data_IF_611085137522
#
_entry.id   IF_611085137522
#
_cell.length_a   1.000
_cell.length_b   1.000
_cell.length_c   1.000
_cell.angle_alpha   90.00
_cell.angle_beta   90.00
_cell.angle_gamma   90.00
#
_symmetry.space_group_name_H-M   'P 1'
#
loop_
_entity.id
_entity.type
_entity.pdbx_description
1 polymer ?
#
# COMPACT_ATOMS: atom_id res chain seq x y z
N UNK A 1 -13.03 0.90 -10.33
CA UNK A 1 -11.31 0.19 -9.90
C UNK A 1 -11.45 -0.80 -8.71
N UNK A 2 -12.23 -0.88 -7.95
CA UNK A 2 -12.45 -1.94 -7.12
C UNK A 2 -12.17 -3.21 -7.70
N UNK A 3 -12.90 -3.08 -8.62
CA UNK A 3 -13.32 -4.28 -9.91
C UNK A 3 -12.42 -5.15 -10.20
N UNK A 4 -10.89 -4.56 -10.99
CA UNK A 4 -10.22 -5.07 -12.30
C UNK A 4 -9.02 -5.92 -11.62
N UNK A 5 -8.10 -6.11 -10.06
CA UNK A 5 -7.60 -6.76 -9.95
C UNK A 5 -8.13 -7.54 -8.77
N UNK A 6 -9.20 -7.83 -8.55
CA UNK A 6 -10.62 -8.99 -7.64
C UNK A 6 -10.18 -9.88 -9.30
N UNK A 7 -10.39 -9.10 -10.46
CA UNK A 7 -11.01 -10.45 -11.42
C UNK A 7 -9.98 -11.01 -11.47
N UNK A 8 -8.55 -11.14 -11.41
CA UNK A 8 -7.33 -12.08 -11.27
C UNK A 8 -7.14 -12.46 -10.78
N UNK A 9 -7.99 -12.49 -9.40
CA UNK A 9 -7.67 -13.32 -8.14
C UNK A 9 -8.54 -14.34 -7.67
N UNK A 10 -8.29 -15.86 -7.63
CA UNK A 10 -8.97 -16.25 -7.22
C UNK A 10 -9.84 -16.64 -6.02
N UNK A 11 -10.81 -16.82 -6.17
CA UNK A 11 -11.74 -16.65 -4.30
C UNK A 11 -10.98 -16.60 -3.22
N UNK A 12 -10.42 -17.41 -3.33
CA UNK A 12 -9.42 -18.17 -1.83
C UNK A 12 -8.01 -17.07 -1.83
N UNK A 13 -7.42 -16.48 -2.84
CA UNK A 13 -6.65 -15.54 -3.02
C UNK A 13 -7.24 -14.48 -2.10
N UNK A 14 -8.43 -13.96 -2.65
CA UNK A 14 -9.15 -12.62 -2.20
C UNK A 14 -8.92 -13.31 -0.63
N UNK A 15 -9.90 -13.92 -0.30
CA UNK A 15 -9.84 -14.39 0.99
C UNK A 15 -8.72 -14.00 1.96
N UNK A 16 -7.60 -14.76 1.60
CA UNK A 16 -6.60 -14.61 2.20
C UNK A 16 -5.97 -12.98 2.19
N UNK A 17 -6.02 -12.16 1.07
CA UNK A 17 -5.64 -11.07 0.95
C UNK A 17 -6.26 -9.78 2.00
N UNK A 18 -7.40 -10.30 2.03
CA UNK A 18 -8.38 -9.53 2.64
C UNK A 18 -8.01 -9.92 4.47
N UNK A 19 -7.96 -10.78 4.93
CA UNK A 19 -6.96 -11.14 6.24
C UNK A 19 -5.68 -10.95 6.49
N UNK A 20 -4.91 -10.59 5.27
CA UNK A 20 -3.57 -10.09 6.11
C UNK A 20 -4.05 -8.70 5.88
N UNK A 21 -4.73 -7.98 5.34
CA UNK A 21 -5.16 -6.59 5.51
C UNK A 21 -5.68 -6.35 6.54
N UNK A 22 -6.35 -7.47 7.53
CA UNK A 22 -7.30 -6.80 8.49
C UNK A 22 -5.92 -6.89 9.57
N UNK A 23 -4.99 -7.89 9.32
CA UNK A 23 -4.32 -8.05 10.33
C UNK A 23 -3.40 -6.87 10.32
N UNK A 24 -3.38 -6.67 9.27
CA UNK A 24 -1.94 -5.33 9.36
C UNK A 24 -2.70 -3.99 9.98
N UNK A 25 -4.27 -3.52 9.19
CA UNK A 25 -5.00 -2.55 10.26
C UNK A 25 -4.97 -3.06 11.64
N UNK A 26 -5.00 -4.09 12.54
CA UNK A 26 -5.08 -4.11 13.80
C UNK A 26 -3.65 -4.30 14.36
N UNK A 27 -2.87 -4.45 13.94
CA UNK A 27 -1.66 -4.27 14.26
C UNK A 27 -1.10 -2.80 14.64
N UNK A 28 -1.32 -2.23 13.13
CA UNK A 28 -1.46 -0.58 13.30
C UNK A 28 -2.44 -0.15 13.94
N UNK A 29 -3.38 -0.72 14.59
CA UNK A 29 -3.87 0.28 15.86
C UNK A 29 -3.86 0.16 17.12
N UNK A 30 -3.28 -1.43 17.51
CA UNK A 30 -2.81 -1.60 18.56
C UNK A 30 -1.37 -0.79 18.49
N UNK A 31 -0.19 -0.46 17.93
CA UNK A 31 0.83 0.44 17.56
C UNK A 31 0.18 1.99 18.22
N UNK A 32 -0.86 2.43 17.45
CA UNK A 32 -1.19 3.48 17.64
C UNK A 32 -1.96 4.09 19.01
N UNK A 33 -2.27 2.49 19.49
CA UNK A 33 -2.97 2.71 21.31
C UNK A 33 -1.52 2.85 22.44
N UNK A 34 -0.51 2.39 21.43
CA UNK A 34 0.81 2.40 22.90
C UNK A 34 1.86 3.32 22.76
N UNK A 35 0.87 4.94 22.21
CA UNK A 35 1.56 5.99 22.92
C UNK A 35 2.74 6.66 22.00
N UNK A 36 2.90 5.80 20.50
CA UNK A 36 3.80 6.52 19.42
C UNK A 36 2.90 7.10 18.86
N UNK A 37 1.72 8.05 19.49
CA UNK A 37 0.84 9.29 18.69
C UNK A 37 1.44 10.18 18.02
N UNK A 38 2.25 10.18 17.03
CA UNK A 38 2.84 11.14 15.94
C UNK A 38 1.77 10.75 14.65
N UNK A 39 1.08 11.91 14.81
CA UNK A 39 0.21 12.01 13.12
C UNK A 39 -0.35 11.10 13.03
N UNK A 40 -2.05 11.34 13.22
CA UNK A 40 -3.44 10.55 12.78
C UNK A 40 -3.53 10.50 11.20
N UNK A 41 -2.92 11.72 10.71
CA UNK A 41 -3.18 11.87 9.49
C UNK A 41 -1.88 10.88 8.63
N UNK A 42 -0.63 10.76 8.75
CA UNK A 42 0.57 10.10 8.50
C UNK A 42 0.08 8.21 7.67
N UNK A 43 -0.22 7.74 8.67
CA UNK A 43 -0.70 6.38 8.92
C UNK A 43 -1.79 5.90 7.79
N UNK A 44 -2.29 6.33 7.22
CA UNK A 44 -3.42 6.09 5.81
C UNK A 44 -2.30 5.36 4.48
N UNK A 45 -2.28 4.16 4.63
CA UNK A 45 -1.81 3.53 3.62
C UNK A 45 -2.71 2.81 2.82
N UNK A 46 -1.95 2.53 0.68
CA UNK A 46 -2.64 2.58 -0.09
C UNK A 46 -2.07 0.63 -0.59
N UNK A 47 -2.91 0.39 -1.14
CA UNK A 47 -2.41 -0.96 -1.82
C UNK A 47 -2.16 -0.14 -3.26
N UNK A 48 -1.17 -0.36 -4.05
CA UNK A 48 -1.25 -0.43 -5.51
C UNK A 48 -0.24 -0.81 -6.24
N UNK A 49 -0.71 -0.77 -6.97
CA UNK A 49 0.04 -2.08 -8.08
C UNK A 49 1.21 -1.02 -9.37
N UNK A 50 2.33 -1.61 -9.22
CA UNK A 50 3.27 -0.65 -10.08
C UNK A 50 3.37 -1.46 -11.88
N UNK A 51 3.07 -0.46 -12.89
CA UNK A 51 2.96 -0.40 -14.14
C UNK A 51 3.94 -0.35 -14.71
N UNK A 52 5.30 -0.35 -14.00
CA UNK A 52 6.38 -0.12 -14.98
C UNK A 52 7.47 -0.55 -13.55
N UNK A 53 8.75 -0.74 -14.00
CA UNK A 53 9.81 -0.54 -12.81
C UNK A 53 9.92 0.76 -12.45
N UNK A 54 10.56 0.98 -11.41
CA UNK A 54 10.34 2.37 -10.45
C UNK A 54 11.73 2.35 -9.70
N UNK A 55 12.51 2.68 -9.53
CA UNK A 55 13.58 3.15 -8.63
C UNK A 55 13.19 3.09 -7.01
N UNK A 56 14.36 2.52 -6.25
CA UNK A 56 13.58 3.33 -5.08
C UNK A 56 13.29 4.34 -4.73
N UNK A 57 12.24 4.50 -3.71
CA UNK A 57 12.01 5.96 -2.84
C UNK A 57 12.17 6.07 -1.66
N UNK A 58 12.26 6.86 -1.58
CA UNK A 58 12.48 7.97 0.26
C UNK A 58 11.04 8.51 0.83
N UNK A 59 10.81 7.85 1.57
CA UNK A 59 9.71 8.65 2.06
C UNK A 59 9.40 9.34 3.22
N UNK A 60 8.84 10.17 3.18
CA UNK A 60 8.82 11.31 4.28
C UNK A 60 9.13 11.01 5.83
N UNK A 61 9.63 9.67 6.06
CA UNK A 61 9.66 9.09 7.31
C UNK A 61 11.66 9.32 7.52
N UNK A 62 12.26 9.16 6.02
CA UNK A 62 13.69 8.62 5.56
C UNK A 62 13.97 7.46 5.40
N UNK A 63 12.41 6.74 5.58
CA UNK A 63 12.59 5.01 4.93
C UNK A 63 12.57 5.23 3.86
N UNK A 64 13.51 3.81 2.82
CA UNK A 64 13.01 3.62 1.67
C UNK A 64 12.49 2.29 1.62
N UNK A 65 11.77 2.70 0.01
CA UNK A 65 11.29 1.41 0.13
C UNK A 65 11.73 0.81 -1.50
N UNK A 66 11.33 -0.77 -2.04
CA UNK A 66 12.09 -0.68 -3.30
C UNK A 66 13.40 -1.47 -3.45
N UNK A 67 13.43 -1.55 -5.03
CA UNK A 67 13.56 -1.04 -6.60
C UNK A 67 12.17 -1.82 -5.93
N UNK A 68 10.86 -1.83 -7.47
CA UNK A 68 10.41 -2.57 -7.83
C UNK A 68 10.19 -2.31 -9.04
N UNK A 69 9.21 -3.44 -9.37
CA UNK A 69 9.39 -4.24 -10.88
C UNK A 69 7.80 -4.18 -11.55
N UNK A 70 7.73 -4.01 -12.47
CA UNK A 70 6.12 -3.99 -12.69
C UNK A 70 5.43 -5.38 -12.22
N UNK A 71 4.37 -5.36 -11.99
CA UNK A 71 3.12 -6.01 -11.43
C UNK A 71 3.43 -6.05 -9.88
N UNK A 72 4.67 -5.55 -9.61
CA UNK A 72 4.54 -5.53 -7.86
C UNK A 72 3.60 -4.72 -6.96
N UNK A 73 2.67 -5.88 -6.46
CA UNK A 73 1.61 -5.02 -5.56
C UNK A 73 2.09 -4.46 -3.84
N UNK A 74 2.22 -3.42 -3.55
CA UNK A 74 2.87 -2.78 -2.42
C UNK A 74 2.12 -1.85 -1.83
N UNK A 75 1.88 -1.98 -0.30
CA UNK A 75 1.28 -1.66 0.66
C UNK A 75 2.38 -0.31 1.28
N UNK A 76 1.92 0.96 0.80
CA UNK A 76 2.47 2.12 0.75
C UNK A 76 1.62 3.54 1.69
N UNK A 77 2.36 3.77 2.06
CA UNK A 77 1.85 5.01 2.79
C UNK A 77 1.12 5.95 1.41
N UNK A 78 -0.59 6.85 2.23
CA UNK A 78 -1.06 7.55 0.83
C UNK A 78 -0.40 8.40 0.23
N UNK A 79 0.27 8.81 0.70
CA UNK A 79 0.48 10.24 0.15
C UNK A 79 1.80 9.62 -0.94
N UNK A 80 2.70 9.26 -0.99
CA UNK A 80 3.59 8.27 -1.75
C UNK A 80 3.04 7.71 -2.47
N UNK A 81 1.80 6.85 -2.02
CA UNK A 81 0.89 6.36 -3.30
C UNK A 81 0.24 7.72 -4.57
N UNK A 82 -0.24 8.40 -3.96
CA UNK A 82 -0.83 9.13 -4.66
C UNK A 82 0.29 10.25 -5.23
N UNK A 83 0.94 10.57 -5.43
CA UNK A 83 2.35 11.07 -5.89
C UNK A 83 2.83 10.05 -7.01
N UNK A 84 2.65 9.03 -6.65
CA UNK A 84 2.97 7.72 -7.82
C UNK A 84 2.04 7.96 -8.76
N UNK A 85 0.52 7.19 -8.47
CA UNK A 85 -0.48 7.33 -8.73
C UNK A 85 -0.94 8.38 -9.90
N UNK A 86 -0.58 9.99 -9.45
CA UNK A 86 -0.40 11.02 -10.30
C UNK A 86 0.68 11.22 -11.07
N UNK A 87 1.44 10.23 -11.28
CA UNK A 87 2.64 10.28 -12.22
C UNK A 87 2.79 9.07 -13.43
N UNK A 88 1.39 8.54 -13.18
CA UNK A 88 1.33 7.05 -14.13
C UNK A 88 1.82 6.13 -13.65
N UNK A 89 2.36 5.75 -12.74
CA UNK A 89 3.50 4.72 -12.28
C UNK A 89 2.69 3.78 -11.91
N UNK A 90 2.10 4.27 -10.69
CA UNK A 90 1.15 2.71 -10.43
C UNK A 90 -0.34 2.80 -10.26
N UNK A 91 -0.89 1.75 -10.67
CA UNK A 91 -2.49 2.19 -10.36
C UNK A 91 -2.83 1.72 -8.40
N UNK A 92 -3.85 2.49 -8.02
CA UNK A 92 -4.35 2.36 -6.38
C UNK A 92 -5.42 1.33 -6.71
N UNK A 93 -5.15 0.33 -5.51
CA UNK A 93 -6.00 -0.90 -5.57
C UNK A 93 -6.90 -0.46 -4.18
N UNK A 94 -8.00 0.65 -4.00
CA UNK A 94 -8.83 0.68 -2.87
C UNK A 94 -9.62 2.20 -3.40
#
# INVERSE_FOLDING_TARGET
>A
MKNEIEKYLAKEEREIMNNIISVIDELSKIERMSGKAESIKENEKKIVIFKKDYPAIVLKNGNMMGPFHSGDVVYMPSDAARELFNNNIVDIVG
#
